data_IF_494930445535
#
_entry.id   IF_494930445535
#
_cell.length_a   1.000
_cell.length_b   1.000
_cell.length_c   1.000
_cell.angle_alpha   90.00
_cell.angle_beta   90.00
_cell.angle_gamma   90.00
#
_symmetry.space_group_name_H-M   'P 1'
#
loop_
_entity.id
_entity.type
_entity.pdbx_description
1 polymer ?
#
# COMPACT_ATOMS: atom_id res chain seq x y z
N UNK A 1 -7.48 -32.40 12.48
CA UNK A 1 -8.39 -31.31 13.32
C UNK A 1 -7.21 -30.23 14.16
N UNK A 2 -7.04 -29.49 13.62
CA UNK A 2 -5.98 -28.87 14.28
C UNK A 2 -6.35 -27.87 15.35
N UNK A 3 -5.65 -27.95 16.61
CA UNK A 3 -5.86 -27.05 18.10
C UNK A 3 -6.32 -25.38 17.55
N UNK A 4 -6.22 -24.75 16.43
CA UNK A 4 -6.58 -23.51 16.03
C UNK A 4 -8.24 -23.57 16.36
N UNK A 5 -8.63 -24.62 15.75
CA UNK A 5 -10.81 -25.03 15.80
C UNK A 5 -10.67 -24.64 17.32
N UNK A 6 -10.07 -24.77 18.33
CA UNK A 6 -10.77 -24.93 19.69
C UNK A 6 -11.05 -23.67 21.09
N UNK A 7 -10.31 -22.88 20.19
CA UNK A 7 -10.64 -21.34 20.85
C UNK A 7 -9.50 -21.50 22.14
N UNK A 8 -8.22 -22.48 22.10
CA UNK A 8 -7.38 -22.76 23.45
C UNK A 8 -6.02 -21.77 23.14
N UNK A 9 -6.55 -20.41 22.74
CA UNK A 9 -5.43 -19.65 22.23
C UNK A 9 -3.85 -19.43 23.56
N UNK A 10 -4.26 -19.69 24.85
CA UNK A 10 -3.04 -19.67 25.82
C UNK A 10 -2.44 -21.17 25.70
N UNK A 11 -2.62 -22.13 25.64
CA UNK A 11 -2.00 -23.47 25.14
C UNK A 11 -1.00 -23.38 24.14
N UNK A 12 -1.73 -22.51 22.84
CA UNK A 12 -1.34 -22.64 21.43
C UNK A 12 -0.13 -21.66 21.63
N UNK A 13 -0.16 -20.59 22.28
CA UNK A 13 0.56 -19.81 21.87
C UNK A 13 2.37 -20.25 22.91
N UNK A 14 2.06 -20.65 24.02
CA UNK A 14 2.81 -21.97 25.11
C UNK A 14 3.38 -22.95 24.68
N UNK A 15 2.66 -23.60 23.13
CA UNK A 15 3.70 -24.92 22.83
C UNK A 15 4.22 -24.06 21.43
N UNK A 16 3.72 -22.99 20.78
CA UNK A 16 4.00 -21.60 19.81
C UNK A 16 5.72 -21.57 20.24
N UNK A 17 6.02 -20.96 21.43
CA UNK A 17 7.34 -20.65 22.18
C UNK A 17 8.43 -21.19 21.82
N UNK A 18 8.07 -22.71 21.94
CA UNK A 18 9.17 -23.94 22.06
C UNK A 18 9.22 -24.19 20.82
N UNK A 19 8.48 -23.79 19.54
CA UNK A 19 8.93 -24.28 18.23
C UNK A 19 9.82 -23.30 17.31
N UNK A 20 8.78 -21.43 17.74
CA UNK A 20 10.39 -20.74 17.27
C UNK A 20 11.41 -21.05 17.33
N UNK A 21 12.19 -21.46 18.57
CA UNK A 21 13.70 -21.77 18.90
C UNK A 21 13.97 -23.01 18.04
N UNK A 22 13.07 -23.71 16.89
CA UNK A 22 13.60 -24.75 16.25
C UNK A 22 14.34 -24.06 15.03
N UNK A 23 15.69 -25.58 14.40
CA UNK A 23 16.56 -24.43 13.68
C UNK A 23 15.77 -25.08 12.13
N UNK A 24 14.66 -25.57 12.06
CA UNK A 24 14.09 -25.56 10.74
C UNK A 24 13.64 -24.15 10.66
N UNK A 25 13.37 -23.39 9.66
CA UNK A 25 13.44 -21.78 10.03
C UNK A 25 11.95 -21.68 8.83
N UNK A 26 11.59 -22.69 8.20
CA UNK A 26 9.96 -22.85 8.02
C UNK A 26 9.48 -23.05 9.17
N UNK A 27 9.45 -23.79 10.08
CA UNK A 27 8.63 -24.64 11.07
C UNK A 27 8.39 -23.05 12.08
N UNK A 28 9.97 -22.50 12.23
CA UNK A 28 10.15 -21.32 13.39
C UNK A 28 8.96 -20.18 12.16
N UNK A 29 8.87 -20.14 11.33
CA UNK A 29 8.36 -19.18 10.75
C UNK A 29 6.37 -19.75 10.63
N UNK A 30 6.28 -20.46 10.56
CA UNK A 30 4.77 -20.83 10.84
C UNK A 30 4.50 -21.00 12.42
N UNK A 31 5.29 -21.01 13.34
CA UNK A 31 4.95 -20.86 14.30
C UNK A 31 4.27 -19.51 14.95
N UNK A 32 5.94 -18.97 14.07
CA UNK A 32 5.38 -17.20 14.72
C UNK A 32 4.00 -16.64 13.94
N UNK A 33 4.08 -17.65 12.34
CA UNK A 33 2.80 -17.07 11.98
C UNK A 33 1.32 -17.10 12.80
N UNK A 34 1.24 -18.44 13.26
CA UNK A 34 0.02 -18.79 13.59
C UNK A 34 -0.09 -17.80 15.07
N UNK A 35 0.90 -17.58 15.91
CA UNK A 35 1.10 -16.62 16.87
C UNK A 35 0.98 -15.26 16.83
N UNK A 36 1.13 -14.60 15.84
CA UNK A 36 0.46 -13.51 14.99
C UNK A 36 -0.62 -13.33 15.17
N UNK A 37 -0.89 -14.51 14.13
CA UNK A 37 -2.63 -14.80 13.95
C UNK A 37 -3.70 -14.73 15.20
N UNK A 38 -2.90 -15.40 16.21
CA UNK A 38 -3.74 -15.15 17.62
C UNK A 38 -3.67 -14.22 18.60
N UNK A 39 -2.52 -13.24 18.17
CA UNK A 39 -2.62 -11.83 18.58
C UNK A 39 -3.81 -10.95 18.14
N UNK A 40 -3.81 -11.33 16.65
CA UNK A 40 -4.73 -10.31 15.57
C UNK A 40 -6.00 -10.52 16.41
N UNK A 41 -6.50 -12.03 16.09
CA UNK A 41 -8.17 -12.16 16.89
C UNK A 41 -8.23 -11.78 18.61
N UNK A 42 -7.17 -11.77 19.24
CA UNK A 42 -7.23 -10.87 20.09
C UNK A 42 -7.05 -9.42 20.99
N UNK A 43 -7.31 -9.03 19.58
CA UNK A 43 -7.65 -7.50 19.13
C UNK A 43 -5.91 -7.12 19.68
N UNK A 44 -5.10 -7.69 19.82
CA UNK A 44 -3.12 -7.17 19.80
C UNK A 44 -2.93 -7.42 18.50
N UNK A 45 -3.01 -5.95 17.67
CA UNK A 45 -3.02 -5.76 16.75
C UNK A 45 -1.51 -5.70 16.40
N UNK A 46 -0.47 -4.67 17.08
CA UNK A 46 0.71 -3.99 17.21
C UNK A 46 1.46 -5.55 17.55
N UNK A 47 1.34 -6.26 18.33
CA UNK A 47 1.82 -7.42 18.38
C UNK A 47 1.93 -8.20 17.01
N UNK A 48 0.63 -8.63 16.89
CA UNK A 48 0.40 -9.04 15.32
C UNK A 48 0.76 -9.09 14.63
N UNK A 49 0.56 -7.36 14.09
CA UNK A 49 1.75 -6.81 12.93
C UNK A 49 3.60 -7.42 13.11
N UNK A 50 3.81 -7.25 14.36
CA UNK A 50 5.35 -7.26 14.29
C UNK A 50 5.63 -9.52 14.04
N UNK A 51 5.07 -9.99 14.60
CA UNK A 51 5.02 -11.08 14.52
C UNK A 51 5.06 -11.71 13.19
N UNK A 52 3.91 -11.40 12.57
CA UNK A 52 3.42 -11.58 11.01
C UNK A 52 4.73 -11.44 10.16
N UNK A 53 5.08 -10.13 10.26
CA UNK A 53 6.37 -9.29 9.66
C UNK A 53 7.70 -10.03 9.89
N UNK A 54 7.82 -10.89 11.06
CA UNK A 54 8.58 -11.70 11.24
C UNK A 54 8.76 -13.12 10.58
N UNK A 55 7.62 -13.59 11.07
CA UNK A 55 7.42 -14.90 10.22
C UNK A 55 7.57 -15.16 8.63
N UNK A 56 7.12 -13.30 8.11
CA UNK A 56 7.19 -13.38 6.41
C UNK A 56 8.52 -13.57 6.46
N UNK A 57 9.80 -13.15 6.65
CA UNK A 57 11.42 -13.05 6.64
C UNK A 57 11.62 -14.85 6.75
N UNK A 58 11.04 -15.34 7.28
CA UNK A 58 11.29 -16.79 7.57
C UNK A 58 10.73 -17.85 6.77
N UNK A 59 9.34 -17.73 6.09
CA UNK A 59 8.48 -18.28 5.21
C UNK A 59 9.39 -18.29 3.96
N UNK A 60 8.61 -18.80 2.91
CA UNK A 60 8.78 -18.92 1.61
C UNK A 60 7.34 -18.77 0.72
N UNK A 61 7.63 -18.17 -0.71
CA UNK A 61 6.07 -17.82 -1.06
C UNK A 61 5.01 -17.43 -1.05
N UNK A 62 3.75 -18.56 -1.02
CA UNK A 62 2.71 -17.95 -0.83
C UNK A 62 2.30 -17.96 0.60
N UNK A 63 3.22 -18.25 1.58
CA UNK A 63 3.20 -18.74 2.86
C UNK A 63 3.50 -16.74 3.73
N UNK A 64 4.75 -16.68 3.09
CA UNK A 64 5.87 -15.46 3.07
C UNK A 64 4.87 -14.26 2.58
N UNK A 65 3.78 -14.53 1.78
CA UNK A 65 3.41 -13.00 1.23
C UNK A 65 1.73 -13.05 1.75
N UNK A 66 1.51 -14.32 2.19
CA UNK A 66 0.24 -14.07 3.27
C UNK A 66 0.73 -13.63 4.80
N UNK A 67 1.43 -14.05 5.24
CA UNK A 67 2.28 -13.10 6.68
C UNK A 67 2.61 -11.73 6.40
N UNK A 68 3.43 -11.51 5.40
CA UNK A 68 3.29 -9.52 4.82
C UNK A 68 1.86 -9.17 5.04
N UNK A 69 0.88 -10.00 4.30
CA UNK A 69 -0.25 -9.21 3.75
C UNK A 69 -1.47 -8.77 5.26
N UNK A 70 -0.85 -9.93 5.67
CA UNK A 70 -2.10 -9.52 6.80
C UNK A 70 -0.97 -8.89 8.24
N UNK A 71 0.21 -9.06 8.10
CA UNK A 71 0.97 -7.90 8.78
C UNK A 71 0.76 -6.37 8.63
N UNK A 72 0.48 -6.42 7.04
CA UNK A 72 -0.13 -5.14 6.32
C UNK A 72 -1.43 -4.70 7.24
N UNK A 73 -2.09 -5.14 6.79
CA UNK A 73 -3.75 -5.54 7.84
C UNK A 73 -3.73 -4.83 8.87
N UNK A 74 -2.79 -5.43 10.10
CA UNK A 74 -2.79 -5.17 11.19
C UNK A 74 -2.04 -3.22 11.60
N UNK A 75 -1.13 -3.57 10.72
CA UNK A 75 -0.60 -2.26 10.49
C UNK A 75 -1.81 -0.98 10.03
N UNK A 76 -2.42 -1.21 9.13
CA UNK A 76 -3.51 -0.72 9.02
C UNK A 76 -4.46 -0.37 10.06
N UNK A 77 -5.28 -1.29 11.00
CA UNK A 77 -5.88 -0.63 11.98
C UNK A 77 -5.29 -0.07 12.88
N UNK A 78 -4.11 -0.48 12.98
CA UNK A 78 -3.40 0.84 14.27
C UNK A 78 -2.88 2.33 13.51
N UNK A 79 -3.20 2.03 12.66
CA UNK A 79 -2.71 3.64 12.02
C UNK A 79 -1.57 4.04 11.51
N UNK A 80 -0.84 2.52 11.25
CA UNK A 80 1.27 2.80 11.20
C UNK A 80 0.68 2.72 9.54
N UNK A 81 0.58 3.81 8.77
CA UNK A 81 0.52 3.62 6.93
C UNK A 81 1.39 3.19 6.56
N UNK A 82 3.11 3.81 6.55
CA UNK A 82 4.61 3.53 6.17
C UNK A 82 4.22 1.81 6.73
N UNK A 83 4.11 1.47 7.16
CA UNK A 83 4.75 0.29 7.47
C UNK A 83 3.26 -0.71 7.31
N UNK A 84 2.20 -0.47 7.02
CA UNK A 84 1.42 -1.08 6.24
C UNK A 84 1.92 -1.11 4.71
N UNK A 85 2.31 -0.11 4.17
CA UNK A 85 3.00 0.00 2.65
C UNK A 85 4.11 -0.69 2.48
N UNK A 86 4.96 -1.19 3.31
CA UNK A 86 6.39 -1.34 3.38
C UNK A 86 5.64 -3.38 3.34
N UNK A 87 4.74 -3.56 4.39
CA UNK A 87 4.41 -5.00 4.46
C UNK A 87 3.29 -5.45 3.26
N UNK A 88 2.43 -4.66 2.80
CA UNK A 88 2.23 -5.23 1.33
C UNK A 88 3.36 -5.24 -0.05
N UNK A 89 4.07 -4.31 0.53
CA UNK A 89 5.07 -4.04 -0.69
C UNK A 89 5.78 -5.53 -0.60
N UNK A 90 6.01 -5.99 0.30
CA UNK A 90 6.69 -7.42 0.61
C UNK A 90 5.97 -8.40 0.19
N UNK A 91 4.36 -8.41 0.83
CA UNK A 91 3.88 -9.34 0.45
C UNK A 91 3.59 -9.35 -0.91
N UNK A 92 3.31 -8.50 -1.91
CA UNK A 92 3.43 -8.41 -3.40
C UNK A 92 4.73 -8.99 -4.12
N UNK A 93 5.96 -8.63 -3.33
CA UNK A 93 7.26 -9.38 -3.45
C UNK A 93 7.74 -10.68 -3.63
N UNK A 94 7.32 -11.07 -2.31
CA UNK A 94 7.23 -12.31 -1.84
C UNK A 94 6.83 -13.94 -2.62
N UNK A 95 6.30 -13.69 -3.60
CA UNK A 95 5.77 -15.05 -5.25
C UNK A 95 4.74 -15.60 -4.33
N UNK A 96 3.81 -15.19 -4.03
CA UNK A 96 2.27 -15.69 -3.27
C UNK A 96 1.89 -16.01 -4.52
N UNK A 97 0.26 -16.92 -4.51
CA UNK A 97 -0.79 -16.94 -5.47
C UNK A 97 -1.19 -15.55 -6.07
N UNK A 98 -1.59 -15.39 -7.37
CA UNK A 98 -2.28 -14.00 -8.15
C UNK A 98 -3.20 -13.05 -7.32
N UNK A 99 -4.05 -13.75 -6.35
CA UNK A 99 -5.12 -13.86 -5.24
C UNK A 99 -4.23 -12.59 -4.24
N UNK A 100 -3.47 -13.52 -3.56
CA UNK A 100 -2.58 -12.46 -2.23
C UNK A 100 -1.77 -11.17 -2.86
N UNK A 101 -1.18 -11.45 -4.05
CA UNK A 101 -0.29 -10.80 -4.61
C UNK A 101 -1.51 -9.49 -5.46
N UNK A 102 -2.58 -9.76 -5.83
CA UNK A 102 -3.79 -9.15 -6.73
C UNK A 102 -4.27 -7.73 -4.56
N UNK A 103 -4.73 -8.64 -4.08
CA UNK A 103 -5.12 -8.05 -2.63
C UNK A 103 -3.90 -7.29 -1.97
N UNK A 104 -2.42 -7.62 -2.26
CA UNK A 104 -1.40 -6.28 -1.97
C UNK A 104 -1.18 -5.45 -2.70
N UNK A 105 -1.33 -5.64 -4.28
CA UNK A 105 -1.52 -4.53 -5.07
C UNK A 105 -3.04 -3.59 -4.63
N UNK A 106 -4.19 -3.83 -4.59
CA UNK A 106 -5.43 -2.92 -4.55
C UNK A 106 -5.10 -2.18 -3.21
N UNK A 107 -4.29 -2.67 -2.13
CA UNK A 107 -4.23 -2.01 -1.08
C UNK A 107 -2.84 -1.28 -0.96
N UNK A 108 -1.84 -1.11 -2.02
CA UNK A 108 -1.32 -0.36 -2.46
C UNK A 108 -1.65 0.46 -3.22
N UNK A 109 -2.54 1.08 -4.06
CA UNK A 109 -3.23 1.38 -4.43
C UNK A 109 -3.68 2.65 -4.14
N UNK A 110 -3.12 3.79 -5.04
CA UNK A 110 -3.14 5.15 -4.50
C UNK A 110 -5.06 4.95 -4.20
N UNK A 111 -4.87 5.62 -3.09
CA UNK A 111 -6.72 5.58 -2.25
C UNK A 111 -7.02 7.11 -3.37
N UNK A 112 -6.19 7.62 -4.09
CA UNK A 112 -7.03 9.00 -4.80
C UNK A 112 -6.29 8.92 -6.14
N UNK A 113 -7.14 9.82 -7.11
CA UNK A 113 -6.23 9.96 -8.33
C UNK A 113 -6.47 11.55 -8.33
N UNK A 114 -6.04 11.98 -9.29
CA UNK A 114 -5.90 13.46 -10.10
C UNK A 114 -6.12 13.21 -11.31
N UNK A 115 -6.40 14.44 -11.86
CA UNK A 115 -6.12 15.21 -13.15
C UNK A 115 -4.84 15.51 -13.68
N UNK A 116 -4.06 15.65 -14.75
CA UNK A 116 -2.70 15.41 -14.67
C UNK A 116 -2.38 16.35 -16.02
N UNK A 117 -2.04 17.56 -15.72
CA UNK A 117 -2.44 18.15 -17.22
C UNK A 117 -0.81 18.24 -17.92
N UNK A 118 0.15 18.04 -17.12
CA UNK A 118 1.22 17.59 -17.78
C UNK A 118 2.94 17.30 -16.54
N UNK A 119 3.93 16.70 -17.16
CA UNK A 119 5.15 16.62 -16.55
C UNK A 119 6.14 17.10 -17.22
N UNK A 120 6.56 17.95 -16.39
CA UNK A 120 8.18 18.44 -17.12
C UNK A 120 9.54 18.23 -16.35
N UNK A 121 10.78 18.63 -17.09
CA UNK A 121 12.33 18.41 -16.36
C UNK A 121 12.10 19.77 -15.79
N UNK A 122 11.65 20.71 -16.12
CA UNK A 122 12.32 21.51 -15.36
C UNK A 122 10.94 22.51 -14.60
N UNK A 123 11.11 23.21 -13.41
CA UNK A 123 9.98 23.86 -12.60
C UNK A 123 9.96 25.03 -12.50
N UNK A 124 10.06 25.39 -13.72
CA UNK A 124 9.55 26.85 -14.72
C UNK A 124 8.75 26.56 -15.58
N UNK A 125 8.81 25.43 -16.30
CA UNK A 125 7.73 25.06 -17.44
C UNK A 125 6.31 24.37 -16.46
N UNK A 126 6.76 23.68 -15.22
CA UNK A 126 6.12 23.35 -14.64
C UNK A 126 5.12 24.09 -14.38
N UNK A 127 5.48 25.33 -13.70
CA UNK A 127 4.82 27.09 -13.31
C UNK A 127 4.50 27.60 -14.52
N UNK A 128 4.73 27.63 -15.41
CA UNK A 128 4.01 28.11 -16.56
C UNK A 128 2.68 27.37 -17.12
N UNK A 129 2.79 25.68 -17.38
CA UNK A 129 1.99 24.99 -17.42
C UNK A 129 0.56 25.50 -16.33
N UNK A 130 0.93 25.16 -14.97
CA UNK A 130 0.47 25.27 -13.67
C UNK A 130 -0.90 26.79 -14.03
N UNK A 131 -0.17 27.89 -14.16
CA UNK A 131 -0.87 29.27 -14.41
C UNK A 131 -1.35 29.17 -15.67
N UNK A 132 -1.13 28.30 -17.04
CA UNK A 132 -1.99 28.36 -17.75
C UNK A 132 -3.28 27.64 -18.01
N UNK A 133 -3.40 26.47 -16.63
CA UNK A 133 -4.15 25.57 -16.69
C UNK A 133 -5.18 26.36 -15.28
N UNK A 134 -4.53 27.32 -14.96
CA UNK A 134 -5.72 27.71 -13.94
C UNK A 134 -6.75 28.53 -14.27
N UNK A 135 -6.81 29.32 -15.24
CA UNK A 135 -8.17 29.61 -16.27
C UNK A 135 -8.94 28.37 -16.55
N UNK A 136 -8.79 27.73 -17.31
CA UNK A 136 -9.53 26.15 -17.51
C UNK A 136 -9.90 25.46 -16.05
N UNK A 137 -9.21 25.36 -15.31
CA UNK A 137 -9.68 24.49 -13.88
C UNK A 137 -10.72 25.72 -13.07
N UNK A 138 -10.74 26.62 -12.97
CA UNK A 138 -10.92 27.53 -12.68
C UNK A 138 -12.98 27.65 -13.56
N UNK A 139 -12.58 27.72 -14.67
CA UNK A 139 -14.05 27.45 -15.44
C UNK A 139 -15.09 26.58 -15.65
N UNK A 140 -14.44 25.59 -14.77
CA UNK A 140 -15.17 24.31 -14.53
C UNK A 140 -15.39 23.68 -13.72
N UNK A 141 -15.40 24.29 -12.28
CA UNK A 141 -15.31 24.53 -10.87
C UNK A 141 -14.29 23.12 -10.48
N UNK A 142 -12.69 23.32 -11.15
CA UNK A 142 -12.06 22.33 -10.46
C UNK A 142 -10.92 23.08 -9.65
N UNK A 143 -10.46 22.66 -8.66
CA UNK A 143 -9.32 23.28 -7.55
C UNK A 143 -8.58 23.54 -8.54
N UNK A 144 -7.27 24.90 -8.09
CA UNK A 144 -6.31 25.48 -8.67
C UNK A 144 -4.96 23.95 -8.76
N UNK A 145 -4.28 23.85 -9.79
CA UNK A 145 -3.39 23.40 -10.35
C UNK A 145 -2.13 23.55 -9.40
N UNK A 146 -1.72 22.08 -9.10
CA UNK A 146 -0.23 22.30 -7.84
C UNK A 146 0.53 21.41 -8.83
N UNK A 147 1.77 21.98 -8.13
CA UNK A 147 2.91 21.10 -8.90
C UNK A 147 3.75 20.15 -7.82
N UNK A 148 4.00 18.73 -8.05
CA UNK A 148 3.99 17.83 -7.32
C UNK A 148 6.09 17.26 -8.03
N UNK A 149 6.56 16.83 -6.80
CA UNK A 149 7.83 16.75 -7.27
C UNK A 149 8.34 14.89 -7.79
N UNK A 150 8.38 14.33 -8.27
CA UNK A 150 8.53 12.95 -8.74
C UNK A 150 10.03 12.60 -9.10
N UNK A 151 10.22 11.29 -8.97
CA UNK A 151 11.49 10.85 -10.17
C UNK A 151 10.79 9.72 -11.14
N UNK A 152 11.26 10.05 -12.20
CA UNK A 152 11.46 9.21 -13.27
C UNK A 152 12.17 8.04 -12.55
N UNK A 153 11.82 6.61 -14.13
CA UNK A 153 12.09 5.62 -13.91
C UNK A 153 13.45 5.43 -13.85
N UNK A 154 14.27 6.68 -14.15
CA UNK A 154 15.73 6.91 -13.99
C UNK A 154 16.14 7.60 -13.14
N UNK A 155 15.45 7.60 -12.16
CA UNK A 155 15.60 8.42 -10.88
C UNK A 155 15.51 10.08 -11.23
N UNK A 156 15.55 10.89 -12.38
CA UNK A 156 15.39 12.18 -12.71
C UNK A 156 14.31 12.57 -11.88
N UNK A 157 14.24 13.99 -11.69
CA UNK A 157 13.16 14.74 -11.31
C UNK A 157 12.58 15.13 -11.99
N UNK A 158 11.28 15.06 -12.15
CA UNK A 158 10.19 15.85 -12.57
C UNK A 158 9.17 16.56 -11.91
N UNK A 159 8.80 17.81 -12.29
CA UNK A 159 7.64 17.89 -11.98
C UNK A 159 6.25 18.08 -12.83
N UNK A 160 5.56 17.04 -12.01
CA UNK A 160 3.89 17.34 -12.19
C UNK A 160 2.72 18.80 -11.80
N UNK A 161 2.13 18.77 -13.08
CA UNK A 161 1.14 19.57 -13.03
C UNK A 161 0.28 18.95 -13.13
N UNK A 162 -0.96 18.60 -11.48
CA UNK A 162 -1.68 17.94 -11.07
C UNK A 162 -3.04 19.03 -10.83
N UNK A 163 -4.60 18.24 -10.58
CA UNK A 163 -6.06 18.99 -10.81
C UNK A 163 -6.48 17.88 -9.67
N UNK A 164 -6.74 18.87 -8.56
CA UNK A 164 -7.90 17.97 -7.84
C UNK A 164 -7.36 16.86 -6.85
N UNK A 165 -7.99 15.89 -6.13
CA UNK A 165 -7.75 14.89 -5.38
C UNK A 165 -9.31 13.98 -5.82
N UNK A 166 -9.45 12.93 -5.93
CA UNK A 166 -10.58 12.21 -6.65
C UNK A 166 -10.57 10.70 -5.86
N UNK A 167 -11.68 10.25 -4.97
CA UNK A 167 -11.64 9.01 -4.58
C UNK A 167 -11.75 8.02 -5.56
N UNK A 168 -12.06 8.46 -6.69
CA UNK A 168 -12.36 7.00 -7.54
C UNK A 168 -11.95 7.59 -8.98
N UNK A 169 -11.07 6.60 -9.89
CA UNK A 169 -10.86 6.94 -10.97
C UNK A 169 -12.15 7.27 -11.81
N UNK A 170 -13.21 6.92 -11.58
CA UNK A 170 -14.21 7.57 -12.48
C UNK A 170 -14.62 9.17 -12.33
N UNK A 171 -14.76 9.49 -10.82
CA UNK A 171 -14.34 10.74 -10.67
C UNK A 171 -13.65 11.99 -11.37
N UNK A 172 -12.23 10.84 -11.38
CA UNK A 172 -11.50 11.76 -12.21
C UNK A 172 -11.09 11.67 -13.17
N UNK A 173 -11.86 10.87 -14.07
CA UNK A 173 -12.20 10.70 -15.48
C UNK A 173 -13.06 11.71 -15.61
N UNK A 174 -14.35 12.16 -15.05
CA UNK A 174 -15.37 12.91 -15.46
C UNK A 174 -14.67 14.25 -14.82
N UNK A 175 -13.66 14.58 -14.57
CA UNK A 175 -12.96 16.05 -14.38
C UNK A 175 -11.66 16.28 -15.06
N UNK A 176 -11.39 15.15 -16.15
CA UNK A 176 -10.17 15.14 -16.95
C UNK A 176 -11.61 15.21 -18.12
N UNK A 177 -12.74 15.03 -18.52
CA UNK A 177 -13.44 15.26 -19.74
C UNK A 177 -13.81 16.71 -19.61
N UNK A 178 -13.91 16.95 -18.43
CA UNK A 178 -14.52 18.78 -18.09
C UNK A 178 -13.84 19.45 -18.24
N UNK A 179 -12.56 18.90 -18.30
CA UNK A 179 -11.32 20.10 -18.33
C UNK A 179 -10.70 20.07 -19.24
N UNK A 180 -11.04 18.90 -20.49
CA UNK A 180 -10.10 18.99 -21.52
C UNK A 180 -8.88 19.04 -22.03
N UNK A 181 -8.62 18.84 -23.28
CA UNK A 181 -7.03 19.13 -23.59
C UNK A 181 -6.40 17.54 -24.22
N UNK A 182 -4.86 17.60 -23.65
CA UNK A 182 -4.17 16.63 -23.65
C UNK A 182 -4.11 15.74 -22.04
N UNK A 183 -4.82 16.45 -20.57
CA UNK A 183 -5.39 15.86 -19.62
C UNK A 183 -5.13 14.53 -19.73
N UNK A 184 -4.70 13.79 -18.25
CA UNK A 184 -4.73 12.52 -18.45
C UNK A 184 -4.80 12.35 -16.78
N UNK A 185 -5.64 10.97 -16.27
CA UNK A 185 -5.82 10.58 -15.13
C UNK A 185 -4.91 9.35 -14.42
N UNK A 186 -4.20 9.92 -13.32
CA UNK A 186 -2.83 9.35 -13.04
C UNK A 186 -3.40 9.19 -11.08
N UNK A 187 -2.59 8.06 -10.70
CA UNK A 187 -2.38 7.95 -9.12
C UNK A 187 -2.25 9.53 -8.41
N UNK A 188 -3.12 9.94 -7.39
CA UNK A 188 -2.61 11.17 -6.54
C UNK A 188 -1.62 10.75 -5.75
N UNK A 189 -0.60 11.70 -6.22
CA UNK A 189 1.10 12.04 -5.40
C UNK A 189 0.89 13.29 -4.87
N UNK A 190 1.46 12.72 -3.72
CA UNK A 190 1.43 13.94 -2.46
C UNK A 190 3.15 14.35 -2.85
N UNK A 191 2.66 16.08 -2.39
CA UNK A 191 3.95 17.26 -2.97
C UNK A 191 5.10 16.84 -1.98
#
# INVERSE_FOLDING_TARGET
>A
MSAFELKRYDDAVNWLDRVDQSRDTEVAGRAIATKGLVHAERGNYALAAIDLSSAGRLLKGEESARAYYFSGECYTIIGRLDAAQRAYSLARGAGGSGTIAGQARTRLAPSDFTVQVGAFSQWSNAETASRGARARTSAVGLEAPRIVESRDVNGRTMYLVQVGAFKTKQQAQAARVRLGGDAVVVPLREP
#
